data_IF_662539513940
#
_entry.id   IF_662539513940
#
_cell.length_a   1.000
_cell.length_b   1.000
_cell.length_c   1.000
_cell.angle_alpha   90.00
_cell.angle_beta   90.00
_cell.angle_gamma   90.00
#
_symmetry.space_group_name_H-M   'P 1'
#
loop_
_entity.id
_entity.type
_entity.pdbx_description
1 polymer ?
#
# COMPACT_ATOMS: atom_id res chain seq x y z
N UNK A 1 -16.22 11.53 -9.87
CA UNK A 1 -15.24 10.87 -8.92
C UNK A 1 -14.21 11.20 -9.24
N UNK A 2 -13.11 11.68 -7.69
CA UNK A 2 -11.73 11.97 -8.07
C UNK A 2 -10.74 11.12 -8.37
N UNK A 3 -9.57 11.46 -8.88
CA UNK A 3 -8.33 10.32 -8.64
C UNK A 3 -8.06 10.02 -7.60
N UNK A 4 -7.75 11.35 -6.61
CA UNK A 4 -8.01 11.20 -5.06
C UNK A 4 -8.85 10.03 -4.51
N UNK A 5 -9.70 10.23 -4.83
CA UNK A 5 -11.20 8.92 -3.95
C UNK A 5 -10.22 7.31 -4.76
N UNK A 6 -9.74 7.60 -5.82
CA UNK A 6 -9.35 6.15 -6.08
C UNK A 6 -8.48 5.76 -5.71
N UNK A 7 -7.53 6.45 -5.43
CA UNK A 7 -6.16 6.44 -5.06
C UNK A 7 -6.53 5.96 -3.70
N UNK A 8 -6.66 6.71 -3.08
CA UNK A 8 -7.15 6.55 -1.25
C UNK A 8 -8.33 5.33 -1.15
N UNK A 9 -8.39 4.73 -2.02
CA UNK A 9 -9.76 3.39 -2.40
C UNK A 9 -8.97 2.21 -2.59
N UNK A 10 -8.33 2.48 -3.16
CA UNK A 10 -7.22 1.20 -3.95
C UNK A 10 -6.33 0.98 -2.39
N UNK A 11 -5.59 1.94 -2.38
CA UNK A 11 -4.63 2.19 -1.16
C UNK A 11 -5.12 1.19 0.50
N UNK A 12 -6.26 2.26 0.73
CA UNK A 12 -7.18 1.08 1.90
C UNK A 12 -7.75 0.15 1.54
N UNK A 13 -8.08 -0.60 0.93
CA UNK A 13 -8.35 -2.37 0.28
C UNK A 13 -6.98 -2.87 0.47
N UNK A 14 -5.83 -2.16 -0.24
CA UNK A 14 -4.90 -3.44 -0.15
C UNK A 14 -4.07 -3.21 0.76
N UNK A 15 -4.11 -1.98 1.99
CA UNK A 15 -3.41 -2.05 3.18
C UNK A 15 -4.64 -3.14 4.25
N UNK A 16 -5.92 -3.24 3.92
CA UNK A 16 -6.80 -4.15 4.70
C UNK A 16 -6.12 -5.98 4.44
N UNK A 17 -6.17 -5.94 3.05
CA UNK A 17 -5.91 -7.24 2.29
C UNK A 17 -4.06 -7.68 3.17
N UNK A 18 -3.39 -6.71 3.11
CA UNK A 18 -1.90 -6.88 3.73
C UNK A 18 -1.96 -7.26 5.08
N UNK A 19 -2.85 -6.22 5.83
CA UNK A 19 -2.97 -6.34 7.45
C UNK A 19 -3.91 -7.53 7.50
N UNK A 20 -4.29 -8.35 7.11
CA UNK A 20 -5.40 -9.46 7.04
C UNK A 20 -4.68 -10.81 6.69
N UNK A 21 -3.99 -10.44 5.60
CA UNK A 21 -2.85 -11.57 5.13
C UNK A 21 -1.67 -12.33 6.58
N UNK A 22 -1.04 -10.93 7.06
CA UNK A 22 0.01 -11.02 7.85
C UNK A 22 -0.78 -11.53 9.27
N UNK A 23 -2.52 -11.27 9.32
CA UNK A 23 -2.25 -12.34 10.70
C UNK A 23 -2.95 -13.42 10.21
N UNK A 24 -3.58 -13.66 9.57
CA UNK A 24 -3.52 -15.50 8.95
C UNK A 24 -2.21 -15.91 9.29
N UNK A 25 -1.58 -15.55 8.24
CA UNK A 25 0.24 -15.90 8.44
C UNK A 25 0.39 -15.74 10.05
N UNK A 26 0.46 -15.12 10.61
CA UNK A 26 1.19 -15.26 11.93
C UNK A 26 -0.16 -16.41 13.22
N UNK A 27 -1.38 -16.64 12.87
CA UNK A 27 -2.33 -17.43 13.06
C UNK A 27 -1.98 -19.06 12.54
N UNK A 28 -1.56 -19.49 11.45
CA UNK A 28 -1.30 -20.14 10.82
C UNK A 28 0.31 -20.90 11.95
N UNK A 29 1.32 -19.87 11.59
CA UNK A 29 2.54 -19.78 12.08
C UNK A 29 2.41 -20.15 13.65
N UNK A 30 1.58 -19.48 14.55
CA UNK A 30 1.48 -20.12 16.19
C UNK A 30 1.08 -21.15 16.26
N UNK A 31 0.39 -22.04 15.20
CA UNK A 31 -0.10 -23.53 15.24
C UNK A 31 0.27 -24.70 14.51
N UNK A 32 1.15 -24.07 13.89
CA UNK A 32 1.42 -25.69 13.33
C UNK A 32 3.25 -25.86 13.44
N UNK A 33 3.79 -26.28 14.34
CA UNK A 33 4.95 -26.43 14.63
C UNK A 33 5.98 -27.21 13.82
N UNK A 34 5.32 -28.15 12.94
CA UNK A 34 6.12 -28.74 11.78
C UNK A 34 5.32 -28.97 10.41
N UNK A 35 6.47 -28.25 9.46
CA UNK A 35 6.36 -27.54 7.85
C UNK A 35 6.24 -29.30 7.14
N UNK A 36 4.83 -29.18 6.95
CA UNK A 36 4.34 -30.24 6.25
C UNK A 36 4.12 -29.95 4.78
N UNK A 37 4.01 -30.54 3.89
CA UNK A 37 3.44 -30.11 2.42
C UNK A 37 2.45 -29.45 2.21
N UNK A 38 1.31 -29.25 2.93
CA UNK A 38 0.30 -28.92 3.31
C UNK A 38 -0.18 -27.58 3.64
N UNK A 39 1.17 -27.35 4.72
CA UNK A 39 1.74 -26.11 5.03
C UNK A 39 2.03 -25.27 3.44
N UNK A 40 3.16 -25.38 2.99
CA UNK A 40 3.31 -25.10 2.59
C UNK A 40 2.95 -24.69 1.11
N UNK A 41 2.21 -25.66 0.64
CA UNK A 41 0.25 -25.49 -0.44
C UNK A 41 -0.24 -23.81 0.13
N UNK A 42 -0.40 -23.94 1.50
CA UNK A 42 -1.07 -22.60 2.22
C UNK A 42 -0.80 -21.69 2.24
N UNK A 43 0.62 -21.43 2.28
CA UNK A 43 1.82 -20.38 2.38
C UNK A 43 1.88 -19.78 1.19
N UNK A 44 1.86 -20.29 -0.38
CA UNK A 44 1.67 -19.87 -1.81
C UNK A 44 0.31 -19.14 -1.63
N UNK A 45 -0.57 -19.40 -1.10
CA UNK A 45 -2.02 -18.40 -1.26
C UNK A 45 -1.87 -17.56 -0.46
N UNK A 46 -1.18 -17.59 0.77
CA UNK A 46 -1.18 -16.57 1.94
C UNK A 46 0.27 -15.15 0.93
N UNK A 47 1.22 -15.60 0.27
CA UNK A 47 2.29 -15.28 -0.63
C UNK A 47 1.63 -14.11 -1.38
N UNK A 48 0.81 -14.78 -2.20
CA UNK A 48 -0.38 -14.48 -3.27
C UNK A 48 -1.13 -13.81 -2.88
N UNK A 49 -1.70 -13.71 -1.85
CA UNK A 49 -2.55 -12.30 -1.16
C UNK A 49 -1.78 -11.07 -0.94
N UNK A 50 -0.84 -11.33 0.02
CA UNK A 50 0.14 -10.35 0.21
C UNK A 50 0.55 -9.90 -0.87
N UNK A 51 0.83 -10.02 -2.05
CA UNK A 51 1.55 -9.14 -2.93
C UNK A 51 0.82 -8.84 -4.01
N UNK A 52 -0.05 -9.67 -3.84
CA UNK A 52 -1.52 -8.73 -4.48
C UNK A 52 -1.76 -7.15 -3.25
N UNK A 53 -1.93 -7.85 -1.94
CA UNK A 53 -2.19 -6.38 -1.19
C UNK A 53 -1.21 -5.45 -1.55
N UNK A 54 -0.11 -5.66 -1.84
CA UNK A 54 1.05 -4.75 -1.81
C UNK A 54 1.05 -3.92 -3.16
N UNK A 55 0.62 -4.53 -4.30
CA UNK A 55 0.53 -4.32 -5.63
C UNK A 55 -0.37 -3.20 -5.54
N UNK A 56 -1.57 -3.45 -4.86
CA UNK A 56 -2.40 -2.70 -4.87
C UNK A 56 -2.32 -1.19 -4.17
N UNK A 57 -1.47 -1.61 -2.91
CA UNK A 57 -1.12 -0.16 -2.15
C UNK A 57 -0.18 0.59 -3.45
N UNK A 58 1.02 -0.03 -4.06
CA UNK A 58 1.54 0.80 -4.55
C UNK A 58 0.92 1.84 -6.06
N UNK A 59 -0.18 1.12 -6.30
CA UNK A 59 -0.43 1.56 -7.24
C UNK A 59 -1.40 2.83 -6.85
N UNK A 60 -2.26 2.64 -5.64
CA UNK A 60 -3.05 3.61 -4.89
C UNK A 60 -1.87 4.90 -4.97
N UNK A 61 -1.26 4.49 -4.37
CA UNK A 61 0.52 5.55 -4.27
C UNK A 61 0.74 6.13 -4.81
N UNK A 62 0.95 5.67 -6.51
CA UNK A 62 0.95 6.16 -7.47
C UNK A 62 0.07 7.31 -7.71
N UNK A 63 -0.97 6.59 -7.81
CA UNK A 63 -2.09 7.49 -7.58
C UNK A 63 -2.45 9.04 -7.47
N UNK A 64 -1.97 8.77 -5.88
CA UNK A 64 -1.79 9.53 -5.11
C UNK A 64 -1.05 10.64 -5.60
N UNK A 65 0.34 10.33 -5.59
CA UNK A 65 1.55 11.21 -5.97
C UNK A 65 1.30 12.28 -7.43
N UNK A 66 0.49 11.32 -8.05
CA UNK A 66 -0.05 11.93 -9.73
C UNK A 66 -1.03 12.92 -9.48
N UNK A 67 -2.15 12.62 -8.32
CA UNK A 67 -2.77 13.71 -8.02
C UNK A 67 -2.32 15.08 -7.14
N UNK A 68 -1.74 14.65 -6.00
CA UNK A 68 -1.01 16.19 -5.29
C UNK A 68 0.40 16.67 -6.10
N UNK A 69 0.99 16.23 -7.38
CA UNK A 69 2.07 16.89 -8.18
C UNK A 69 3.20 16.48 -7.01
N UNK A 70 3.33 15.68 -6.25
CA UNK A 70 4.95 16.02 -5.25
C UNK A 70 5.92 15.77 -5.91
N UNK A 71 6.17 14.99 -7.18
CA UNK A 71 7.18 15.20 -7.88
C UNK A 71 7.48 16.45 -8.14
N UNK A 72 6.64 17.76 -8.08
CA UNK A 72 7.06 18.69 -7.73
C UNK A 72 7.83 19.54 -6.36
N UNK A 73 7.85 18.80 -5.33
CA UNK A 73 8.47 18.75 -4.07
C UNK A 73 9.89 18.22 -3.93
N UNK A 74 10.49 16.62 -4.89
CA UNK A 74 11.45 16.62 -4.86
C UNK A 74 12.50 17.24 -5.49
N UNK A 75 11.81 18.05 -6.53
CA UNK A 75 13.05 19.13 -7.35
C UNK A 75 12.99 20.60 -7.03
N UNK A 76 12.37 21.23 -5.39
CA UNK A 76 12.26 22.17 -5.24
C UNK A 76 13.79 22.67 -4.59
N UNK A 77 13.64 23.81 -3.94
CA UNK A 77 14.63 24.35 -2.94
C UNK A 77 14.17 25.33 -2.28
N UNK A 78 14.21 25.69 -1.12
CA UNK A 78 14.33 27.27 -0.42
C UNK A 78 12.94 27.48 -0.33
N UNK A 79 12.83 28.42 -1.11
CA UNK A 79 11.16 29.01 -0.21
C UNK A 79 10.18 28.48 -1.74
N UNK A 80 10.56 27.78 -3.31
CA UNK A 80 9.89 27.31 -3.58
C UNK A 80 8.94 25.96 -3.17
N UNK A 81 9.57 25.43 -2.16
CA UNK A 81 9.15 24.02 -1.43
C UNK A 81 8.02 24.51 -0.64
N UNK A 82 8.38 25.68 -0.05
CA UNK A 82 6.85 26.36 0.83
C UNK A 82 6.11 26.98 0.03
N UNK A 83 6.00 27.36 -0.97
CA UNK A 83 5.10 27.49 -1.98
C UNK A 83 4.40 26.15 -2.32
N UNK A 84 5.03 25.33 -3.19
CA UNK A 84 4.38 24.28 -3.37
C UNK A 84 3.40 23.28 -2.31
N UNK A 85 4.32 23.36 -1.10
CA UNK A 85 3.49 22.74 0.12
C UNK A 85 2.60 23.52 0.52
N UNK A 86 2.44 24.67 0.67
CA UNK A 86 1.32 25.30 0.96
C UNK A 86 0.36 25.26 0.03
N UNK A 87 0.60 24.98 -1.50
CA UNK A 87 -0.63 25.00 -2.75
C UNK A 87 -1.51 23.34 -2.36
N UNK A 88 -0.22 22.62 -2.10
CA UNK A 88 -0.71 20.96 -1.49
C UNK A 88 -2.02 20.97 -0.52
N UNK A 89 -1.62 21.91 1.04
CA UNK A 89 -1.90 21.87 2.40
C UNK A 89 -3.38 22.77 1.94
N UNK A 90 -3.60 23.48 1.14
CA UNK A 90 -4.69 24.64 1.03
C UNK A 90 -5.62 24.11 -0.05
N UNK A 91 -5.73 22.84 -0.80
CA UNK A 91 -6.60 22.26 -1.66
C UNK A 91 -7.56 20.90 -0.56
#
# INVERSE_FOLDING_TARGET
>A
MNLLFWGLTVGSIGKVFLGVGVLIAHGRLVHERTVNYLVLKSYHTEHLLTVLGLVMIVIGYFMEIYFYNFVSMLNCFGTDCALNAAVILSR
#
